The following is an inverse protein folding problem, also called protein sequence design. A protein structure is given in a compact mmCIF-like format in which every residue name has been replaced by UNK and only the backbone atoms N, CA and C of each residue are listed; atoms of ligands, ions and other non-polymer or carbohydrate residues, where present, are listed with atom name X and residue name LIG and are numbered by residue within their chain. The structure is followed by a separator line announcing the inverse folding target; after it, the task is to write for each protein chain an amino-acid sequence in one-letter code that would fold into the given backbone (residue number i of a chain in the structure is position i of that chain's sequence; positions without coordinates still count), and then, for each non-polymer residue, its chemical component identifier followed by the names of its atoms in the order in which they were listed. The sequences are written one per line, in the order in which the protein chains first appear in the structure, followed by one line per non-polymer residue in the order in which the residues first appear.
data_IF_818242663036
#
_entry.id   IF_818242663036
#
_cell.length_a   1.000
_cell.length_b   1.000
_cell.length_c   1.000
_cell.angle_alpha   90.00
_cell.angle_beta   90.00
_cell.angle_gamma   90.00
#
_symmetry.space_group_name_H-M   'P 1'
#
loop_
_entity.id
_entity.type
_entity.pdbx_description
1 polymer ?
#
# COMPACT_ATOMS: atom_id res chain seq x y z
N UNK A 1 -29.22 -17.05 -31.75
CA UNK A 1 -28.03 -18.45 -31.81
C UNK A 1 -26.85 -18.54 -32.86
N UNK A 2 -26.25 -18.40 -31.95
CA UNK A 2 -25.02 -18.66 -33.32
C UNK A 2 -24.46 -19.85 -32.37
N UNK A 3 -24.78 -20.49 -33.61
CA UNK A 3 -24.38 -22.14 -34.00
C UNK A 3 -22.51 -22.45 -34.27
N UNK A 4 -21.94 -22.18 -32.90
CA UNK A 4 -20.73 -22.66 -32.70
C UNK A 4 -20.07 -23.63 -33.57
N UNK A 5 -19.73 -24.40 -34.21
CA UNK A 5 -18.98 -25.31 -34.83
C UNK A 5 -18.06 -25.77 -33.84
N UNK A 6 -17.88 -26.39 -33.00
CA UNK A 6 -16.84 -26.62 -32.11
C UNK A 6 -16.59 -28.30 -33.05
N UNK A 7 -15.00 -27.79 -33.47
CA UNK A 7 -14.12 -28.59 -34.55
C UNK A 7 -13.92 -29.56 -33.29
N UNK A 8 -14.06 -31.08 -33.09
CA UNK A 8 -13.79 -31.83 -32.14
C UNK A 8 -12.47 -32.26 -31.88
N UNK A 9 -11.06 -31.92 -31.47
CA UNK A 9 -9.85 -31.91 -31.45
C UNK A 9 -9.61 -31.17 -30.38
N UNK A 10 -9.89 -31.52 -29.15
CA UNK A 10 -10.04 -30.98 -27.88
C UNK A 10 -8.37 -30.71 -27.75
N UNK A 11 -7.77 -29.55 -28.14
CA UNK A 11 -6.21 -29.18 -28.15
C UNK A 11 -5.73 -29.77 -26.41
N UNK A 12 -4.92 -30.46 -26.13
CA UNK A 12 -4.86 -30.78 -25.07
C UNK A 12 -3.66 -29.75 -24.41
N UNK A 13 -3.70 -29.16 -23.34
CA UNK A 13 -2.72 -28.06 -23.03
C UNK A 13 -2.09 -29.07 -21.44
N UNK A 14 -0.85 -29.06 -21.98
CA UNK A 14 0.23 -29.70 -20.40
C UNK A 14 0.25 -28.60 -19.62
N UNK A 15 -0.18 -28.69 -18.67
CA UNK A 15 0.00 -27.52 -17.54
C UNK A 15 1.12 -27.14 -17.30
N UNK A 16 1.86 -28.28 -16.63
CA UNK A 16 2.97 -28.23 -16.42
C UNK A 16 4.36 -27.21 -17.76
N UNK A 17 4.03 -27.71 -18.55
CA UNK A 17 4.51 -27.01 -19.90
C UNK A 17 5.05 -25.30 -20.04
N UNK A 18 3.21 -25.05 -19.73
CA UNK A 18 2.86 -23.46 -19.84
C UNK A 18 3.04 -22.52 -18.25
N UNK A 19 2.90 -23.65 -17.36
CA UNK A 19 3.02 -22.71 -16.26
C UNK A 19 4.45 -22.60 -15.40
N UNK A 20 5.21 -24.27 -15.80
CA UNK A 20 6.66 -24.23 -15.54
C UNK A 20 6.71 -24.08 -13.69
N UNK A 21 7.69 -24.19 -13.32
CA UNK A 21 8.01 -24.53 -11.72
C UNK A 21 7.93 -23.52 -11.28
N UNK A 22 8.05 -24.00 -9.62
CA UNK A 22 7.59 -22.87 -8.63
C UNK A 22 6.74 -22.42 -7.94
N UNK A 23 5.30 -23.21 -8.99
CA UNK A 23 4.13 -22.90 -8.52
C UNK A 23 3.11 -23.99 -7.90
N UNK A 24 3.43 -24.90 -7.60
CA UNK A 24 2.76 -26.39 -7.73
C UNK A 24 1.24 -25.79 -6.43
N UNK A 25 1.78 -25.45 -5.40
CA UNK A 25 1.02 -24.57 -4.16
C UNK A 25 0.21 -24.09 -4.17
N UNK A 26 0.66 -22.55 -5.19
CA UNK A 26 -0.02 -21.24 -5.45
C UNK A 26 -1.28 -21.85 -6.23
N UNK A 27 -0.84 -22.61 -7.36
CA UNK A 27 -1.59 -22.62 -8.71
C UNK A 27 -3.21 -23.41 -7.92
N UNK A 28 -2.77 -24.64 -6.81
CA UNK A 28 -3.96 -25.53 -6.39
C UNK A 28 -4.59 -24.85 -4.97
N UNK A 29 -3.73 -24.08 -4.19
CA UNK A 29 -4.51 -23.37 -2.90
C UNK A 29 -5.92 -22.73 -2.96
N UNK A 30 -6.63 -23.62 -2.47
CA UNK A 30 -8.49 -23.00 -2.16
C UNK A 30 -8.62 -22.20 -1.00
N UNK A 31 -8.12 -21.90 -0.25
CA UNK A 31 -7.86 -20.92 1.05
C UNK A 31 -7.89 -19.32 0.95
N UNK A 32 -8.85 -18.65 1.67
CA UNK A 32 -9.30 -17.05 1.25
C UNK A 32 -8.01 -16.61 0.64
N UNK A 33 -6.99 -16.62 1.14
CA UNK A 33 -5.83 -15.66 0.98
C UNK A 33 -4.78 -15.89 0.15
N UNK A 34 -4.50 -16.01 -0.77
CA UNK A 34 -3.03 -16.68 -1.81
C UNK A 34 -2.00 -15.24 -2.26
N UNK A 35 -1.04 -15.40 -1.51
CA UNK A 35 -0.11 -14.20 -1.50
C UNK A 35 1.30 -14.01 -1.95
N UNK A 36 1.48 -14.00 -2.90
CA UNK A 36 2.78 -14.04 -3.31
C UNK A 36 3.48 -12.90 -3.59
N UNK A 37 4.72 -12.74 -2.49
CA UNK A 37 5.49 -11.59 -3.09
C UNK A 37 6.73 -11.87 -4.02
N UNK A 38 7.90 -11.25 -4.45
CA UNK A 38 8.62 -12.05 -5.15
C UNK A 38 9.58 -11.07 -5.92
N UNK A 39 10.60 -11.32 -6.76
CA UNK A 39 11.31 -10.71 -7.37
C UNK A 39 10.30 -10.13 -8.88
N UNK A 40 11.25 -9.20 -9.57
CA UNK A 40 10.91 -9.09 -10.97
C UNK A 40 11.45 -10.46 -11.63
N UNK A 41 10.92 -10.24 -12.77
CA UNK A 41 11.06 -11.74 -13.51
C UNK A 41 10.23 -12.83 -13.28
N UNK A 42 9.90 -13.27 -11.87
CA UNK A 42 9.29 -14.56 -11.07
C UNK A 42 8.18 -15.28 -12.02
N UNK A 43 7.19 -14.86 -12.87
CA UNK A 43 6.73 -14.81 -13.25
C UNK A 43 5.34 -15.39 -12.39
N UNK A 44 5.22 -14.11 -11.55
CA UNK A 44 3.78 -13.95 -10.84
C UNK A 44 2.61 -13.66 -11.15
N UNK A 45 2.48 -12.69 -12.14
CA UNK A 45 1.88 -11.89 -13.17
C UNK A 45 1.14 -12.68 -14.31
N UNK A 46 2.05 -13.51 -14.86
CA UNK A 46 2.00 -14.35 -16.07
C UNK A 46 1.19 -15.63 -14.97
N UNK A 47 1.91 -16.35 -14.20
CA UNK A 47 1.25 -17.48 -13.46
C UNK A 47 -0.16 -17.56 -13.29
N UNK A 48 -0.03 -15.92 -12.73
CA UNK A 48 -1.66 -15.64 -11.86
C UNK A 48 -2.51 -15.72 -12.75
N UNK A 49 -2.32 -14.97 -13.83
CA UNK A 49 -3.36 -14.51 -15.29
C UNK A 49 -3.43 -16.12 -15.54
N UNK A 50 -2.82 -17.12 -16.23
CA UNK A 50 -2.64 -18.49 -16.43
C UNK A 50 -3.96 -19.48 -15.67
N UNK A 51 -4.07 -18.87 -14.20
CA UNK A 51 -4.82 -19.92 -13.31
C UNK A 51 -5.93 -19.38 -13.18
N UNK A 52 -6.07 -17.80 -13.29
CA UNK A 52 -7.24 -17.31 -13.29
C UNK A 52 -8.29 -17.66 -14.91
N UNK A 53 -7.69 -17.89 -15.71
CA UNK A 53 -8.15 -18.26 -17.11
C UNK A 53 -8.67 -19.49 -17.30
N UNK A 54 -7.67 -20.02 -16.79
CA UNK A 54 -8.16 -22.11 -16.78
C UNK A 54 -8.88 -22.02 -15.42
N UNK A 55 -9.19 -21.61 -14.51
CA UNK A 55 -10.41 -21.48 -13.35
C UNK A 55 -11.79 -21.51 -13.83
N UNK A 56 -11.67 -19.64 -14.97
CA UNK A 56 -12.97 -19.23 -14.88
C UNK A 56 -13.23 -20.49 -16.11
N UNK A 57 -12.75 -21.27 -16.78
CA UNK A 57 -13.03 -22.15 -17.45
C UNK A 57 -13.35 -23.43 -17.18
N UNK A 58 -12.95 -23.72 -15.83
CA UNK A 58 -12.97 -25.09 -15.24
C UNK A 58 -14.54 -25.09 -14.53
N UNK A 59 -14.69 -23.65 -13.64
CA UNK A 59 -15.81 -23.32 -12.48
C UNK A 59 -17.06 -22.64 -13.40
N UNK A 60 -17.73 -23.10 -13.86
CA UNK A 60 -18.91 -22.08 -14.30
C UNK A 60 -19.56 -20.93 -13.45
N UNK A 61 -19.98 -20.77 -13.68
CA UNK A 61 -21.04 -19.24 -12.80
C UNK A 61 -19.46 -18.64 -11.78
N UNK A 62 -18.32 -18.40 -12.06
CA UNK A 62 -17.47 -17.67 -10.88
C UNK A 62 -16.82 -16.73 -12.17
N UNK A 63 -17.18 -15.75 -11.43
CA UNK A 63 -16.24 -14.64 -11.75
C UNK A 63 -15.36 -13.69 -11.47
N UNK A 64 -14.52 -13.14 -11.59
CA UNK A 64 -12.99 -12.40 -11.39
C UNK A 64 -13.16 -10.65 -11.20
N UNK A 65 -12.81 -10.75 -10.12
CA UNK A 65 -12.22 -8.72 -10.11
C UNK A 65 -10.96 -8.79 -9.90
N UNK A 66 -10.56 -7.69 -10.98
CA UNK A 66 -8.60 -7.61 -10.92
C UNK A 66 -8.51 -6.27 -10.85
N UNK A 67 -8.29 -5.68 -9.53
CA UNK A 67 -7.68 -4.30 -9.24
C UNK A 67 -5.97 -4.41 -9.23
N UNK A 68 -5.64 -3.28 -9.12
CA UNK A 68 -4.66 -2.26 -9.12
C UNK A 68 -5.58 -0.95 -8.43
N UNK A 69 -4.59 -0.18 -7.91
CA UNK A 69 -4.35 1.11 -6.92
C UNK A 69 -5.09 2.19 -8.08
N UNK A 70 -4.65 2.28 -9.43
CA UNK A 70 -4.84 3.15 -10.42
C UNK A 70 -5.29 2.48 -11.19
N UNK A 71 -6.41 2.72 -11.92
CA UNK A 71 -6.90 2.17 -12.77
C UNK A 71 -6.86 2.11 -14.43
N UNK A 72 -6.37 3.57 -14.47
CA UNK A 72 -5.63 3.23 -15.94
C UNK A 72 -4.10 2.47 -16.16
N UNK A 73 -3.52 1.98 -15.41
CA UNK A 73 -2.48 0.87 -15.57
C UNK A 73 -3.10 -0.45 -15.40
N UNK A 74 -4.16 -0.76 -15.39
CA UNK A 74 -4.62 -2.17 -15.26
C UNK A 74 -4.39 -2.64 -16.99
N UNK A 75 -5.06 -1.53 -18.16
CA UNK A 75 -4.88 -2.01 -19.44
C UNK A 75 -3.38 -2.52 -19.71
N UNK A 76 -2.03 -1.58 -19.54
CA UNK A 76 -0.96 -1.98 -20.17
C UNK A 76 -0.22 -2.93 -18.69
N UNK A 77 -0.99 -3.59 -17.78
CA UNK A 77 -0.44 -4.83 -16.72
C UNK A 77 -1.35 -5.84 -16.99
N UNK A 78 -2.36 -5.91 -16.25
CA UNK A 78 -3.07 -7.24 -16.03
C UNK A 78 -3.83 -7.38 -16.96
N UNK A 79 -4.98 -6.87 -17.61
CA UNK A 79 -5.31 -6.59 -18.74
C UNK A 79 -4.75 -7.62 -20.35
N UNK A 80 -3.57 -6.76 -20.33
CA UNK A 80 -2.40 -7.69 -21.39
C UNK A 80 -1.73 -9.02 -20.82
N UNK A 81 -1.64 -8.66 -19.52
CA UNK A 81 -1.26 -10.24 -19.06
C UNK A 81 -2.45 -11.55 -19.02
N UNK A 82 -3.77 -11.37 -18.98
CA UNK A 82 -4.72 -12.27 -18.97
C UNK A 82 -5.22 -12.55 -20.72
N UNK A 83 -5.07 -11.09 -21.75
CA UNK A 83 -4.88 -11.87 -23.30
C UNK A 83 -4.00 -12.41 -23.32
N UNK A 84 -2.74 -12.02 -23.22
CA UNK A 84 -1.85 -13.18 -23.27
C UNK A 84 -1.88 -14.50 -22.18
N UNK A 85 -2.40 -14.81 -21.16
CA UNK A 85 -2.65 -16.23 -21.12
C UNK A 85 -4.18 -16.91 -21.80
N UNK A 86 -4.68 -15.86 -22.13
CA UNK A 86 -6.51 -16.66 -23.13
C UNK A 86 -5.34 -16.97 -24.62
N UNK A 87 -4.43 -16.45 -25.26
CA UNK A 87 -3.40 -16.77 -26.51
C UNK A 87 -2.73 -18.08 -25.66
N UNK A 88 -1.91 -17.59 -25.01
CA UNK A 88 -0.81 -18.73 -24.25
C UNK A 88 -1.49 -20.21 -24.02
N UNK A 89 -2.94 -20.30 -23.79
CA UNK A 89 -3.97 -21.16 -23.63
C UNK A 89 -4.36 -22.01 -25.07
N UNK A 90 -4.00 -20.83 -25.98
CA UNK A 90 -5.47 -21.55 -27.64
C UNK A 90 -6.21 -21.34 -26.96
N UNK A 91 -6.96 -20.61 -26.26
CA UNK A 91 -8.40 -20.41 -26.08
C UNK A 91 -9.41 -19.38 -26.16
N UNK A 92 -8.46 -18.33 -27.33
CA UNK A 92 -9.28 -16.86 -27.97
C UNK A 92 -10.59 -16.97 -28.67
N UNK A 93 -10.98 -18.14 -29.38
CA UNK A 93 -12.12 -18.62 -29.35
C UNK A 93 -13.21 -18.52 -28.68
N UNK A 94 -12.90 -18.43 -27.03
CA UNK A 94 -14.03 -18.58 -26.31
C UNK A 94 -14.10 -17.39 -25.29
N UNK A 95 -13.53 -16.51 -26.04
CA UNK A 95 -13.58 -15.16 -25.19
C UNK A 95 -13.93 -14.07 -25.92
N UNK A 96 -14.99 -13.19 -25.27
CA UNK A 96 -14.77 -11.77 -25.96
C UNK A 96 -14.24 -10.70 -24.62
N UNK A 97 -13.76 -9.78 -25.31
CA UNK A 97 -12.41 -8.99 -24.73
C UNK A 97 -12.83 -7.76 -25.45
N UNK A 98 -13.11 -7.25 -24.47
CA UNK A 98 -13.47 -5.46 -24.48
C UNK A 98 -12.35 -4.64 -24.03
N UNK A 99 -11.79 -3.65 -25.05
CA UNK A 99 -10.82 -2.48 -23.94
C UNK A 99 -11.70 -0.86 -23.81
N UNK A 100 -12.77 -0.70 -23.76
CA UNK A 100 -14.14 0.01 -23.17
C UNK A 100 -15.33 -0.21 -23.59
N UNK A 101 -15.84 -0.26 -21.93
CA UNK A 101 -15.22 -0.61 -20.52
C UNK A 101 -14.12 -2.06 -20.49
N UNK A 102 -13.18 -1.67 -19.56
CA UNK A 102 -12.27 -3.09 -19.77
C UNK A 102 -13.12 -4.35 -19.27
N UNK A 103 -13.53 -5.21 -20.21
CA UNK A 103 -13.67 -6.35 -19.47
C UNK A 103 -13.71 -7.40 -20.45
N UNK A 104 -13.57 -8.77 -19.91
CA UNK A 104 -13.57 -10.30 -20.76
C UNK A 104 -14.61 -10.76 -20.39
N UNK A 105 -15.05 -11.44 -21.43
CA UNK A 105 -16.34 -12.16 -21.53
C UNK A 105 -16.07 -13.73 -21.90
N UNK A 106 -15.95 -15.00 -21.06
CA UNK A 106 -16.23 -16.34 -21.32
C UNK A 106 -17.34 -16.65 -22.00
N UNK A 107 -17.26 -16.82 -23.07
CA UNK A 107 -18.32 -16.98 -23.95
C UNK A 107 -19.77 -18.05 -23.98
N UNK A 108 -18.93 -19.61 -23.60
CA UNK A 108 -19.91 -20.42 -22.78
C UNK A 108 -20.69 -20.61 -21.88
N UNK A 109 -20.12 -19.72 -21.07
CA UNK A 109 -21.21 -19.78 -19.84
C UNK A 109 -21.56 -18.14 -19.09
N UNK A 110 -21.15 -16.83 -20.19
CA UNK A 110 -20.94 -15.38 -19.53
C UNK A 110 -20.89 -15.03 -18.69
N UNK A 111 -20.07 -15.48 -18.49
CA UNK A 111 -19.02 -15.33 -16.52
C UNK A 111 -17.88 -14.03 -17.04
N UNK A 112 -17.69 -13.04 -16.49
CA UNK A 112 -16.72 -12.13 -16.38
C UNK A 112 -15.75 -11.71 -15.75
N UNK A 113 -14.55 -11.42 -16.29
CA UNK A 113 -13.12 -10.26 -15.65
C UNK A 113 -13.48 -9.15 -15.25
N UNK A 114 -13.77 -8.32 -14.41
CA UNK A 114 -14.07 -7.05 -13.88
C UNK A 114 -12.61 -6.75 -13.68
N UNK A 115 -12.53 -5.17 -14.28
CA UNK A 115 -11.04 -4.58 -14.04
C UNK A 115 -11.61 -3.07 -12.97
N UNK A 116 -11.02 -2.94 -12.41
CA UNK A 116 -11.07 -1.41 -11.40
C UNK A 116 -10.09 -0.85 -10.48
N UNK A 117 -10.01 0.10 -10.56
CA UNK A 117 -9.03 1.38 -9.51
C UNK A 117 -9.61 1.24 -8.20
N UNK A 118 -8.71 1.17 -6.95
CA UNK A 118 -8.39 1.23 -5.73
C UNK A 118 -8.82 2.94 -5.80
N UNK A 119 -8.56 3.91 -6.70
CA UNK A 119 -8.42 5.84 -7.03
C UNK A 119 -9.78 6.13 -6.54
N UNK A 120 -10.81 4.91 -6.97
CA UNK A 120 -12.44 4.95 -6.14
C UNK A 120 -13.18 4.01 -5.92
N UNK A 121 -12.70 4.14 -4.50
CA UNK A 121 -13.17 2.96 -4.02
C UNK A 121 -14.80 2.32 -3.64
N UNK A 122 -15.26 3.30 -3.82
CA UNK A 122 -17.06 3.53 -4.13
C UNK A 122 -17.38 2.44 -5.31
N UNK A 123 -16.54 2.24 -6.20
CA UNK A 123 -17.04 1.57 -7.49
C UNK A 123 -16.36 0.67 -7.40
N UNK A 124 -15.59 0.08 -6.34
CA UNK A 124 -15.35 -1.12 -5.94
C UNK A 124 -15.98 -2.18 -5.23
N UNK A 125 -16.97 -1.23 -4.38
CA UNK A 125 -17.38 -2.12 -3.14
C UNK A 125 -19.28 -2.41 -3.54
N UNK A 126 -19.23 -1.27 -5.53
CA UNK A 126 -20.95 -1.86 -5.48
C UNK A 126 -20.81 -2.71 -6.88
N UNK A 127 -19.37 -3.49 -7.31
CA UNK A 127 -19.70 -4.69 -8.21
C UNK A 127 -21.04 -5.52 -8.18
N UNK A 128 -21.48 -5.71 -8.69
CA UNK A 128 -22.54 -7.16 -9.27
C UNK A 128 -22.61 -7.46 -10.29
N UNK A 129 -22.38 -8.84 -9.74
CA UNK A 129 -22.27 -9.48 -11.10
C UNK A 129 -23.63 -10.19 -11.82
N UNK A 130 -24.23 -10.21 -12.95
CA UNK A 130 -24.58 -10.78 -14.02
C UNK A 130 -25.27 -11.73 -13.54
N UNK A 131 -24.50 -13.00 -13.93
CA UNK A 131 -24.43 -14.23 -14.01
C UNK A 131 -23.46 -14.69 -12.73
N UNK A 132 -24.08 -15.59 -11.74
CA UNK A 132 -23.24 -16.38 -10.76
C UNK A 132 -22.75 -15.44 -9.78
N UNK A 133 -21.42 -15.78 -9.57
CA UNK A 133 -20.91 -15.28 -8.28
C UNK A 133 -20.11 -14.27 -8.47
N UNK A 134 -19.27 -13.69 -7.26
CA UNK A 134 -18.13 -13.19 -7.22
C UNK A 134 -17.60 -13.80 -6.23
N UNK A 135 -16.01 -14.52 -7.40
CA UNK A 135 -15.44 -15.75 -6.14
C UNK A 135 -13.75 -15.09 -6.40
N UNK A 136 -13.46 -15.03 -6.88
CA UNK A 136 -11.92 -14.47 -7.19
C UNK A 136 -11.49 -12.87 -7.25
N UNK A 137 -10.78 -12.42 -6.17
CA UNK A 137 -10.12 -11.27 -6.79
C UNK A 137 -8.74 -11.19 -6.70
N UNK A 138 -7.87 -10.62 -8.19
CA UNK A 138 -6.74 -10.16 -8.10
C UNK A 138 -6.34 -9.07 -7.93
N UNK A 139 -5.40 -8.60 -6.90
CA UNK A 139 -4.62 -7.35 -6.84
C UNK A 139 -3.65 -7.64 -7.02
N UNK A 140 -3.21 -6.53 -8.39
CA UNK A 140 -1.36 -6.52 -8.94
C UNK A 140 -1.29 -5.31 -8.33
N UNK A 141 0.97 -6.17 -7.86
CA UNK A 141 0.80 -4.85 -7.09
C UNK A 141 0.34 -4.33 -5.85
N UNK A 142 0.13 -5.27 -5.23
CA UNK A 142 -0.93 -4.65 -3.94
C UNK A 142 0.34 -4.33 -2.97
N UNK A 143 1.70 -3.93 -3.15
CA UNK A 143 2.31 -3.14 -2.39
C UNK A 143 1.89 -1.51 -2.58
N UNK A 144 0.95 -1.38 -3.42
CA UNK A 144 0.51 0.05 -4.10
C UNK A 144 -0.64 0.62 -2.65
N UNK A 145 -1.09 -0.55 -2.13
CA UNK A 145 -2.28 -0.38 -1.15
C UNK A 145 -1.89 -0.45 0.43
N UNK A 146 -1.19 1.03 0.14
CA UNK A 146 -0.37 1.55 1.54
C UNK A 146 -1.15 1.33 2.53
N UNK A 147 -2.50 1.68 2.97
CA UNK A 147 -3.49 1.06 4.12
C UNK A 147 -4.15 0.27 3.51
N UNK A 148 -4.02 -0.30 5.40
CA UNK A 148 -4.58 -1.74 5.41
C UNK A 148 -6.41 -1.99 4.89
N UNK A 149 -7.05 -0.61 5.49
CA UNK A 149 -8.69 0.23 5.82
C UNK A 149 -8.91 0.00 4.11
N UNK A 150 -7.91 0.03 3.08
CA UNK A 150 -8.55 0.11 1.53
C UNK A 150 -8.93 -1.23 1.54
N UNK A 151 -7.59 -2.36 1.87
CA UNK A 151 -8.16 -3.40 1.54
C UNK A 151 -8.97 -4.36 2.20
N UNK A 152 -9.28 -4.17 3.51
CA UNK A 152 -10.32 -4.77 4.16
C UNK A 152 -12.02 -4.46 3.22
N UNK A 153 -11.66 -2.80 3.15
CA UNK A 153 -12.98 -2.84 2.15
C UNK A 153 -12.87 -3.64 1.29
N UNK A 154 -12.23 -3.87 0.36
CA UNK A 154 -12.03 -4.76 -0.34
C UNK A 154 -12.89 -6.33 -0.07
N UNK A 155 -12.41 -6.57 0.78
CA UNK A 155 -11.77 -8.34 1.18
C UNK A 155 -13.96 -8.19 1.80
N UNK A 156 -14.07 -7.21 2.42
CA UNK A 156 -15.81 -7.34 2.66
C UNK A 156 -16.15 -7.13 1.73
N UNK A 157 -15.95 -6.75 0.29
CA UNK A 157 -16.78 -6.38 -1.03
C UNK A 157 -17.22 -7.97 -1.40
N UNK A 158 -16.23 -8.95 -1.77
CA UNK A 158 -15.68 -10.31 -1.81
C UNK A 158 -16.99 -11.30 -0.97
N UNK A 159 -17.77 -10.75 -0.79
CA UNK A 159 -19.09 -11.81 -0.28
C UNK A 159 -20.49 -12.53 -0.83
N UNK A 160 -21.16 -13.01 -0.22
CA UNK A 160 -22.05 -13.52 -0.60
C UNK A 160 -22.27 -15.38 -0.64
N UNK A 161 -23.35 -15.64 0.11
CA UNK A 161 -23.09 -17.54 0.01
C UNK A 161 -22.93 -17.89 -1.12
N UNK A 162 -22.45 -18.80 -1.38
CA UNK A 162 -22.11 -19.85 -2.69
C UNK A 162 -22.58 -20.93 -2.38
N UNK A 163 -23.56 -21.83 -2.93
CA UNK A 163 -24.10 -23.23 -2.60
C UNK A 163 -23.28 -24.18 -2.63
N UNK A 164 -22.94 -25.00 -1.72
CA UNK A 164 -21.57 -26.02 -1.72
C UNK A 164 -21.65 -26.81 -2.79
N UNK A 165 -22.75 -27.28 -3.14
CA UNK A 165 -22.60 -28.33 -4.35
C UNK A 165 -22.11 -27.43 -5.97
N UNK A 166 -21.76 -26.25 -5.68
CA UNK A 166 -21.21 -25.56 -7.03
C UNK A 166 -19.58 -25.88 -6.91
N UNK A 167 -19.16 -25.99 -6.17
CA UNK A 167 -17.62 -26.13 -5.67
C UNK A 167 -17.00 -25.39 -5.15
N UNK A 168 -17.36 -23.99 -5.82
CA UNK A 168 -17.03 -23.05 -6.20
C UNK A 168 -16.51 -22.41 -4.48
N UNK A 169 -15.36 -21.44 -4.46
CA UNK A 169 -14.62 -20.43 -3.30
C UNK A 169 -14.25 -19.34 -3.64
N UNK A 170 -14.15 -18.39 -2.90
CA UNK A 170 -13.74 -17.04 -2.40
C UNK A 170 -12.29 -16.87 -2.28
N UNK A 171 -11.62 -16.09 -3.35
CA UNK A 171 -10.14 -16.37 -2.85
C UNK A 171 -9.64 -14.77 -3.09
N UNK A 172 -9.09 -14.32 -2.89
CA UNK A 172 -8.03 -13.00 -3.14
C UNK A 172 -6.71 -13.62 -3.08
N UNK A 173 -5.90 -13.10 -4.07
CA UNK A 173 -4.86 -12.93 -4.70
C UNK A 173 -4.21 -11.97 -4.80
N UNK A 174 -3.14 -11.61 -4.23
CA UNK A 174 -1.90 -10.77 -4.09
C UNK A 174 -0.87 -10.94 -4.30
N UNK A 175 -0.48 -10.09 -5.66
CA UNK A 175 1.29 -10.06 -6.24
C UNK A 175 1.82 -8.56 -6.40
N UNK A 176 2.92 -8.72 -5.68
CA UNK A 176 4.15 -7.44 -5.56
C UNK A 176 5.20 -7.70 -5.29
N UNK A 177 6.14 -6.94 -5.39
CA UNK A 177 7.38 -6.60 -5.18
C UNK A 177 7.64 -6.38 -3.62
N UNK A 178 8.62 -6.52 -3.04
CA UNK A 178 8.26 -6.59 -1.16
C UNK A 178 9.53 -5.18 -0.93
N UNK A 179 8.84 -3.90 -1.50
CA UNK A 179 9.80 -2.88 -1.58
C UNK A 179 10.27 -2.30 -0.11
N UNK A 180 9.14 -2.89 1.18
CA UNK A 180 9.26 -2.20 2.35
C UNK A 180 9.07 -3.22 3.60
N UNK A 181 9.68 -3.72 4.13
CA UNK A 181 9.37 -4.59 5.35
C UNK A 181 8.30 -4.16 6.17
N UNK A 182 8.30 -2.82 6.95
CA UNK A 182 7.17 -1.97 7.29
C UNK A 182 5.99 -2.27 6.97
N UNK A 183 5.36 -2.94 5.98
CA UNK A 183 4.50 -2.44 4.80
C UNK A 183 2.99 -3.85 5.85
N UNK A 184 2.03 -3.44 6.10
CA UNK A 184 1.22 -4.07 6.55
C UNK A 184 0.78 -5.61 5.77
N UNK A 185 1.21 -5.59 5.02
CA UNK A 185 0.90 -7.12 4.24
C UNK A 185 1.91 -7.95 4.57
N UNK A 186 3.22 -7.35 5.04
CA UNK A 186 4.05 -8.26 6.29
C UNK A 186 3.49 -9.05 7.07
N UNK A 187 2.84 -8.32 8.02
CA UNK A 187 2.21 -8.91 9.65
C UNK A 187 1.04 -9.61 9.39
N UNK A 188 0.53 -8.94 8.26
CA UNK A 188 -0.78 -9.82 8.12
C UNK A 188 -0.59 -11.38 7.75
N UNK A 189 0.01 -11.35 6.35
CA UNK A 189 -0.28 -12.72 5.52
C UNK A 189 1.06 -13.36 5.55
N UNK A 190 2.58 -12.56 6.27
CA UNK A 190 3.87 -13.47 6.43
C UNK A 190 4.12 -13.89 8.00
N UNK A 191 2.76 -12.60 8.83
CA UNK A 191 3.26 -13.43 10.58
C UNK A 191 2.44 -13.75 10.89
N UNK A 192 3.32 -15.05 11.54
CA UNK A 192 2.61 -16.05 12.67
C UNK A 192 2.61 -15.36 13.85
N UNK A 193 1.29 -15.34 14.62
CA UNK A 193 1.19 -14.42 16.21
C UNK A 193 1.79 -15.61 17.30
N UNK A 194 3.10 -15.56 17.56
CA UNK A 194 3.63 -16.35 18.57
C UNK A 194 3.22 -16.16 20.17
N UNK A 195 2.58 -14.86 20.58
CA UNK A 195 2.39 -14.62 21.75
C UNK A 195 2.31 -12.82 22.38
N UNK A 196 2.47 -12.35 22.96
CA UNK A 196 2.75 -11.28 23.43
C UNK A 196 3.83 -10.24 23.89
N UNK A 197 4.11 -9.57 23.97
CA UNK A 197 5.11 -8.83 24.58
C UNK A 197 4.33 -8.05 26.34
N UNK A 198 5.83 -7.95 27.16
CA UNK A 198 5.70 -7.15 28.18
C UNK A 198 4.26 -6.10 28.00
N UNK A 199 4.09 -5.09 26.59
CA UNK A 199 2.95 -4.32 26.77
C UNK A 199 1.71 -4.81 26.54
N UNK A 200 1.44 -6.56 26.16
CA UNK A 200 0.45 -6.70 25.90
C UNK A 200 -0.13 -6.71 23.62
N UNK A 201 1.53 -6.43 23.27
CA UNK A 201 1.09 -6.70 21.81
C UNK A 201 0.99 -7.73 21.14
N UNK A 202 0.73 -8.10 19.80
CA UNK A 202 1.48 -9.16 19.46
C UNK A 202 3.13 -9.40 19.33
N UNK A 203 3.54 -10.65 19.21
CA UNK A 203 4.67 -10.89 18.85
C UNK A 203 4.74 -11.70 17.79
N UNK A 204 5.49 -11.57 16.62
CA UNK A 204 5.62 -12.17 15.18
C UNK A 204 6.56 -13.19 15.11
N UNK A 205 6.64 -14.12 14.21
CA UNK A 205 7.57 -15.02 13.97
C UNK A 205 7.16 -14.84 12.21
N UNK A 206 8.06 -14.22 11.49
CA UNK A 206 8.04 -13.84 10.01
C UNK A 206 8.32 -15.06 9.18
N UNK A 207 7.62 -15.46 8.08
CA UNK A 207 7.75 -16.76 7.29
C UNK A 207 8.06 -16.06 5.89
N UNK A 208 9.18 -16.78 4.74
CA UNK A 208 9.23 -16.30 3.41
C UNK A 208 7.93 -17.41 2.40
N UNK A 209 7.56 -18.45 3.37
CA UNK A 209 6.76 -19.07 3.00
C UNK A 209 6.08 -19.92 3.58
N UNK A 210 4.74 -20.04 3.82
CA UNK A 210 3.70 -20.96 4.80
C UNK A 210 2.51 -21.30 4.15
N UNK A 211 1.43 -21.71 5.12
CA UNK A 211 0.21 -21.66 4.96
C UNK A 211 -0.23 -21.60 6.31
N UNK A 212 -1.46 -20.86 6.79
CA UNK A 212 -1.47 -20.59 8.22
C UNK A 212 -2.33 -21.63 8.77
N UNK A 213 -2.13 -22.18 10.10
CA UNK A 213 -2.56 -23.10 10.79
C UNK A 213 -3.90 -23.56 10.33
N UNK A 214 -5.14 -22.65 10.13
CA UNK A 214 -6.67 -22.52 9.48
C UNK A 214 -7.28 -22.89 8.24
N UNK A 215 -5.62 -22.78 7.12
CA UNK A 215 -5.42 -23.20 5.86
C UNK A 215 -6.16 -22.01 5.26
N UNK A 216 -6.34 -20.93 5.90
CA UNK A 216 -6.76 -19.61 4.98
C UNK A 216 -5.83 -19.20 4.30
N UNK A 217 -4.48 -18.80 4.63
CA UNK A 217 -3.45 -18.12 4.08
C UNK A 217 -2.54 -18.98 3.73
N UNK A 218 -2.52 -18.77 2.29
CA UNK A 218 -0.82 -18.96 1.32
C UNK A 218 -0.47 -18.47 1.22
N UNK A 219 0.87 -17.67 2.20
CA UNK A 219 1.96 -16.82 1.51
C UNK A 219 3.49 -17.73 1.11
N UNK A 220 3.61 -16.93 -0.29
CA UNK A 220 4.87 -17.30 -0.76
C UNK A 220 5.51 -16.52 -1.23
N UNK A 221 7.25 -16.36 -1.37
CA UNK A 221 8.06 -15.89 -2.02
C UNK A 221 8.53 -16.71 -3.33
N UNK A 222 8.62 -15.64 -4.39
CA UNK A 222 9.28 -16.40 -5.66
C UNK A 222 10.11 -15.55 -5.88
N UNK A 223 11.08 -15.97 -6.67
CA UNK A 223 11.95 -15.39 -7.68
C UNK A 223 12.22 -15.65 -9.15
N UNK A 224 13.48 -14.95 -9.50
CA UNK A 224 14.02 -15.16 -11.28
C UNK A 224 14.28 -16.63 -10.98
N UNK A 225 15.08 -16.96 -10.35
CA UNK A 225 15.43 -18.49 -10.12
C UNK A 225 14.60 -19.71 -10.61
N UNK A 226 12.94 -19.24 -10.63
CA UNK A 226 11.83 -20.46 -11.17
C UNK A 226 11.68 -20.20 -12.18
N UNK A 227 11.88 -19.41 -12.86
CA UNK A 227 11.72 -18.96 -14.29
C UNK A 227 12.84 -19.17 -15.55
N UNK A 228 12.24 -20.62 -15.87
CA UNK A 228 12.96 -21.30 -16.77
C UNK A 228 13.13 -20.64 -18.22
N UNK A 229 12.32 -19.53 -18.38
CA UNK A 229 12.03 -19.16 -19.77
C UNK A 229 13.38 -17.55 -19.88
N UNK A 230 13.90 -17.28 -18.94
CA UNK A 230 15.07 -16.17 -18.46
C UNK A 230 16.14 -16.91 -19.49
N UNK A 231 16.27 -15.93 -20.62
CA UNK A 231 18.05 -15.99 -21.77
C UNK A 231 18.75 -15.79 -20.59
N UNK A 232 20.51 -15.81 -21.40
CA UNK A 232 21.38 -15.52 -20.83
C UNK A 232 21.66 -13.93 -20.56
N UNK A 233 21.26 -13.14 -21.30
CA UNK A 233 21.11 -11.67 -21.18
C UNK A 233 20.62 -11.40 -19.63
N UNK A 234 19.39 -11.75 -19.53
CA UNK A 234 18.29 -11.52 -18.72
C UNK A 234 19.26 -11.90 -17.14
N UNK A 235 19.66 -13.35 -17.18
CA UNK A 235 20.42 -13.41 -16.11
C UNK A 235 21.55 -13.23 -15.74
N UNK A 236 22.02 -12.07 -16.64
CA UNK A 236 23.31 -11.05 -16.61
C UNK A 236 22.84 -10.31 -15.68
N UNK A 237 22.23 -9.36 -15.90
CA UNK A 237 21.34 -8.06 -14.95
C UNK A 237 21.18 -8.90 -13.65
N UNK A 238 20.71 -9.77 -13.28
CA UNK A 238 20.87 -10.31 -12.09
C UNK A 238 22.02 -10.65 -11.12
N UNK A 239 22.99 -11.11 -12.27
CA UNK A 239 24.38 -11.33 -11.69
C UNK A 239 24.70 -9.63 -11.15
N UNK A 240 24.72 -9.19 -12.50
CA UNK A 240 25.56 -7.59 -12.47
C UNK A 240 24.71 -6.41 -11.11
N UNK A 241 23.29 -7.49 -10.74
CA UNK A 241 22.63 -6.58 -9.79
C UNK A 241 22.93 -7.33 -8.08
N UNK A 242 23.75 -8.59 -8.34
CA UNK A 242 23.81 -9.32 -7.19
C UNK A 242 25.48 -8.55 -6.76
N UNK A 243 26.57 -8.13 -7.58
CA UNK A 243 27.69 -7.80 -7.32
C UNK A 243 27.92 -6.24 -7.03
N UNK A 244 26.80 -5.33 -7.78
CA UNK A 244 27.20 -4.25 -7.48
C UNK A 244 25.80 -3.40 -6.70
N UNK A 245 24.86 -4.43 -6.57
CA UNK A 245 23.90 -3.47 -5.50
C UNK A 245 23.68 -4.86 -4.84
N UNK A 246 24.04 -5.25 -3.81
CA UNK A 246 23.23 -7.03 -2.58
C UNK A 246 22.19 -6.09 -2.23
N UNK A 247 22.29 -5.15 -1.40
CA UNK A 247 20.78 -4.91 -1.28
C UNK A 247 19.07 -4.70 -1.99
N UNK A 248 19.60 -4.12 -2.93
CA UNK A 248 18.47 -4.11 -4.39
C UNK A 248 18.41 -5.61 -4.82
N UNK A 249 19.20 -6.43 -5.19
CA UNK A 249 19.71 -7.59 -5.37
C UNK A 249 18.56 -8.60 -4.23
N UNK A 250 18.59 -8.72 -3.43
CA UNK A 250 17.73 -9.08 -1.87
C UNK A 250 16.44 -8.86 -2.65
N UNK A 251 15.44 -7.53 -2.58
CA UNK A 251 14.51 -7.29 -3.25
C UNK A 251 14.47 -7.58 -4.46
N UNK A 252 14.95 -7.06 -5.80
CA UNK A 252 14.36 -7.44 -6.84
C UNK A 252 14.64 -8.18 -7.70
N UNK A 253 15.98 -9.65 -7.14
CA UNK A 253 16.46 -10.27 -7.33
C UNK A 253 15.87 -11.32 -6.72
N UNK A 254 15.90 -11.63 -5.11
CA UNK A 254 15.44 -12.64 -4.67
C UNK A 254 13.84 -12.48 -4.06
N UNK A 255 13.03 -11.23 -4.14
CA UNK A 255 12.12 -11.26 -3.68
C UNK A 255 12.31 -11.02 -1.92
N UNK A 256 13.19 -10.78 -1.33
CA UNK A 256 13.07 -10.51 0.06
C UNK A 256 12.45 -9.75 0.63
N UNK A 257 11.86 -9.21 1.50
CA UNK A 257 12.24 -7.55 2.29
C UNK A 257 12.52 -6.78 1.99
N UNK A 258 12.49 -5.59 1.48
CA UNK A 258 13.40 -4.79 1.52
C UNK A 258 13.59 -3.95 2.51
N UNK A 259 14.49 -2.98 3.11
CA UNK A 259 14.60 -1.75 3.85
C UNK A 259 14.45 -0.58 3.12
N UNK A 260 13.76 0.49 3.61
CA UNK A 260 13.98 1.66 2.55
C UNK A 260 15.00 2.13 3.01
N UNK A 261 16.15 2.09 1.78
CA UNK A 261 17.42 2.64 1.58
C UNK A 261 17.48 4.49 1.83
N UNK A 262 17.78 5.47 2.71
CA UNK A 262 17.68 6.60 2.37
C UNK A 262 16.42 7.10 3.03
N UNK A 263 15.87 6.51 3.92
CA UNK A 263 15.04 7.31 4.89
C UNK A 263 15.67 8.54 5.49
N UNK A 264 14.21 9.44 5.53
CA UNK A 264 15.04 10.97 5.96
C UNK A 264 14.72 10.79 7.51
N UNK A 265 14.16 9.84 7.93
CA UNK A 265 14.08 9.62 9.33
C UNK A 265 14.36 8.15 9.41
N UNK A 266 15.07 7.25 10.44
CA UNK A 266 15.28 6.22 10.58
C UNK A 266 15.74 6.04 12.18
N UNK A 267 15.06 6.82 13.01
CA UNK A 267 15.62 6.70 14.40
C UNK A 267 14.01 6.86 15.10
N UNK A 268 13.16 5.91 14.28
CA UNK A 268 11.57 6.14 14.99
C UNK A 268 10.99 4.98 15.18
N UNK A 269 10.08 4.52 16.59
CA UNK A 269 9.55 3.39 16.56
C UNK A 269 7.93 3.71 16.47
N UNK A 270 7.42 2.58 16.48
CA UNK A 270 6.19 2.16 17.08
C UNK A 270 5.77 1.58 18.36
N UNK A 271 4.65 2.17 19.05
CA UNK A 271 5.07 2.27 20.82
C UNK A 271 3.72 2.42 21.25
N UNK A 272 2.84 2.29 21.76
CA UNK A 272 1.55 2.42 22.90
C UNK A 272 1.99 3.18 23.62
N UNK A 273 1.34 4.05 24.32
CA UNK A 273 1.80 4.84 24.98
C UNK A 273 0.54 5.98 25.69
N UNK A 274 0.62 6.71 26.85
CA UNK A 274 -0.21 7.27 27.76
C UNK A 274 0.17 8.83 27.23
N UNK A 275 -0.16 9.51 26.29
CA UNK A 275 -0.30 10.92 26.23
C UNK A 275 -0.53 11.57 27.33
N UNK A 276 -1.47 11.27 27.68
CA UNK A 276 -2.40 12.25 29.09
C UNK A 276 -0.91 12.29 29.92
N UNK A 277 -0.76 11.03 30.98
CA UNK A 277 0.73 11.28 31.27
C UNK A 277 1.76 12.55 30.98
N UNK A 278 2.24 11.23 29.33
CA UNK A 278 3.42 12.47 29.00
C UNK A 278 3.03 13.71 29.13
N UNK A 279 2.42 14.78 28.75
CA UNK A 279 2.07 15.57 28.67
C UNK A 279 1.77 16.66 30.19
N UNK A 280 1.43 15.78 31.21
CA UNK A 280 1.90 16.19 32.54
C UNK A 280 3.59 16.69 32.65
N UNK A 281 4.04 16.11 32.39
CA UNK A 281 5.95 16.22 31.97
C UNK A 281 6.45 17.66 32.26
N UNK A 282 6.75 18.42 33.09
CA UNK A 282 7.40 19.70 33.06
C UNK A 282 7.52 20.07 32.24
N UNK A 283 8.88 19.12 31.00
CA UNK A 283 9.88 19.49 30.29
C UNK A 283 8.82 18.96 28.72
N UNK A 284 7.97 18.91 28.67
CA UNK A 284 7.10 18.15 27.37
C UNK A 284 6.31 19.47 27.18
N UNK A 285 6.33 19.59 25.58
CA UNK A 285 5.33 20.60 25.02
C UNK A 285 4.73 20.09 24.07
N UNK A 286 3.14 20.52 23.83
CA UNK A 286 2.54 19.65 23.00
C UNK A 286 3.03 20.78 21.27
N UNK A 287 2.79 20.31 20.35
CA UNK A 287 3.28 20.50 19.30
C UNK A 287 2.16 19.82 18.05
N UNK A 288 1.48 21.10 17.43
CA UNK A 288 0.80 20.69 16.62
C UNK A 288 0.75 21.22 14.93
N UNK A 289 0.93 20.85 13.70
CA UNK A 289 1.40 20.99 12.46
C UNK A 289 0.19 21.07 11.71
N UNK A 290 -0.36 21.57 10.81
CA UNK A 290 -1.34 21.37 9.30
C UNK A 290 -0.67 21.85 8.04
N UNK A 291 -0.88 20.64 7.40
CA UNK A 291 -0.32 20.55 5.99
C UNK A 291 -1.61 20.64 4.42
N UNK A 292 -1.96 21.64 4.41
CA UNK A 292 -3.08 21.93 3.65
C UNK A 292 -2.87 20.78 2.14
N UNK A 293 -4.27 19.98 2.56
CA UNK A 293 -4.72 19.29 1.08
C UNK A 293 -5.87 19.38 0.69
N UNK A 294 -6.41 19.22 -0.79
CA UNK A 294 -7.88 19.30 -1.06
C UNK A 294 -7.77 18.33 -2.05
N UNK A 295 -7.85 18.03 -3.30
CA UNK A 295 -8.63 17.21 -4.28
C UNK A 295 -7.73 15.67 -4.24
N UNK A 296 -6.19 16.23 -4.95
CA UNK A 296 -5.90 15.13 -5.21
C UNK A 296 -4.67 14.76 -3.60
N UNK A 297 -4.25 15.66 -2.34
CA UNK A 297 -3.66 15.65 -1.54
C UNK A 297 -4.40 16.09 -0.28
N UNK A 298 -4.33 15.12 0.92
CA UNK A 298 -4.66 15.15 2.35
C UNK A 298 -4.54 16.43 2.81
N UNK A 299 -6.11 16.79 3.69
CA UNK A 299 -5.21 17.28 4.96
C UNK A 299 -4.72 16.65 5.95
N UNK A 300 -3.20 17.54 5.93
CA UNK A 300 -2.36 16.48 7.52
C UNK A 300 -2.54 17.43 8.44
N UNK A 301 -2.66 16.97 9.86
CA UNK A 301 -2.96 17.25 11.15
C UNK A 301 -1.71 16.80 12.08
N UNK A 302 -0.47 16.97 12.32
CA UNK A 302 0.20 16.21 13.14
C UNK A 302 0.45 16.78 14.35
N UNK A 303 0.19 16.09 15.33
CA UNK A 303 -0.49 15.88 16.96
C UNK A 303 0.75 15.13 17.48
N UNK A 304 1.53 16.24 18.31
CA UNK A 304 3.03 15.25 18.50
C UNK A 304 3.03 16.27 20.26
N UNK A 305 3.84 15.40 20.94
CA UNK A 305 4.51 15.94 22.36
C UNK A 305 6.12 15.95 21.94
N UNK A 306 6.87 16.89 22.66
CA UNK A 306 7.71 16.83 22.53
C UNK A 306 9.01 17.41 23.66
N UNK A 307 10.26 16.66 24.02
CA UNK A 307 10.96 16.49 24.91
C UNK A 307 12.55 17.42 24.62
N UNK A 308 12.45 18.35 25.02
CA UNK A 308 14.01 18.93 23.96
C UNK A 308 14.97 17.95 25.02
N UNK A 309 14.89 17.83 26.50
CA UNK A 309 15.95 17.25 27.71
C UNK A 309 15.79 15.74 26.81
N UNK A 310 15.03 15.03 26.83
CA UNK A 310 14.66 13.56 26.62
C UNK A 310 15.23 13.51 25.15
N UNK A 311 15.53 14.28 23.86
CA UNK A 311 15.25 14.23 22.82
C UNK A 311 14.41 13.15 22.03
N UNK A 312 12.97 13.55 22.77
CA UNK A 312 12.21 12.73 21.70
C UNK A 312 10.64 13.51 21.74
N UNK A 313 10.14 13.00 20.52
CA UNK A 313 9.24 13.14 19.89
C UNK A 313 7.94 12.12 20.00
N UNK A 314 7.06 12.31 20.73
CA UNK A 314 5.74 11.49 20.97
C UNK A 314 4.62 11.90 19.71
N UNK A 315 4.40 10.78 18.67
CA UNK A 315 3.05 11.35 18.11
C UNK A 315 1.77 10.72 18.26
N UNK A 316 0.97 11.29 18.66
CA UNK A 316 -0.03 10.58 19.60
C UNK A 316 -1.72 10.80 18.53
N UNK A 317 -2.08 11.92 17.58
CA UNK A 317 -2.72 11.64 16.92
C UNK A 317 -2.31 12.14 15.60
N UNK A 318 -3.66 11.82 14.66
CA UNK A 318 -3.20 12.67 13.72
C UNK A 318 -4.49 12.92 13.05
N UNK A 319 -4.91 14.12 11.76
CA UNK A 319 -5.92 13.90 10.99
C UNK A 319 -5.25 13.76 9.53
N UNK A 320 -6.01 12.73 8.62
CA UNK A 320 -5.53 12.27 7.28
C UNK A 320 -6.67 12.37 6.16
N UNK A 321 -7.26 13.40 5.83
CA UNK A 321 -8.39 13.72 4.92
C UNK A 321 -7.84 13.99 3.57
N UNK A 322 -8.98 13.61 2.62
CA UNK A 322 -8.96 14.50 1.40
C UNK A 322 -10.74 15.31 1.48
N UNK A 323 -9.84 16.52 0.38
CA UNK A 323 -11.39 17.11 0.10
C UNK A 323 -12.24 17.62 0.75
N UNK A 324 -11.27 17.82 1.80
CA UNK A 324 -11.66 18.88 3.03
C UNK A 324 -12.07 20.24 2.94
N UNK A 325 -13.36 21.33 2.96
CA UNK A 325 -13.06 22.65 3.31
C UNK A 325 -12.60 22.94 4.34
N UNK A 326 -12.23 24.71 4.10
CA UNK A 326 -11.55 24.74 5.72
C UNK A 326 -12.61 25.00 6.57
N UNK A 327 -14.18 24.88 6.67
CA UNK A 327 -15.12 24.92 7.47
C UNK A 327 -14.78 23.55 7.97
N UNK A 328 -14.84 22.12 7.58
CA UNK A 328 -14.63 20.70 7.69
C UNK A 328 -13.48 20.64 8.29
N UNK A 329 -12.08 21.39 8.04
CA UNK A 329 -10.74 20.90 9.03
C UNK A 329 -11.07 21.86 10.30
N UNK A 330 -11.73 22.92 10.24
CA UNK A 330 -12.01 23.44 11.82
C UNK A 330 -12.88 22.34 12.84
N UNK A 331 -13.83 21.87 12.22
CA UNK A 331 -14.90 21.15 12.90
C UNK A 331 -14.23 19.88 13.07
N UNK A 332 -13.22 19.18 12.16
CA UNK A 332 -12.58 17.99 12.48
C UNK A 332 -11.70 18.37 13.92
N UNK A 333 -10.62 19.34 14.00
CA UNK A 333 -10.01 19.88 14.78
C UNK A 333 -10.68 19.60 16.25
N UNK A 334 -11.79 20.41 15.83
CA UNK A 334 -12.50 20.89 16.70
C UNK A 334 -13.10 19.68 17.83
N UNK A 335 -13.59 18.72 17.08
CA UNK A 335 -14.47 17.53 17.26
C UNK A 335 -13.14 16.14 18.15
N UNK A 336 -11.75 16.54 17.10
CA UNK A 336 -10.46 15.76 18.25
C UNK A 336 -10.45 16.24 19.01
N UNK A 337 -10.86 17.26 19.82
CA UNK A 337 -10.34 18.61 20.80
C UNK A 337 -9.39 19.19 20.91
N UNK A 338 -8.98 19.59 19.98
CA UNK A 338 -7.43 20.69 19.75
C UNK A 338 -8.06 21.69 19.15
N UNK A 339 -8.95 22.23 19.27
CA UNK A 339 -9.24 23.58 18.37
C UNK A 339 -8.85 24.80 19.27
N UNK A 340 -8.28 24.54 20.53
CA UNK A 340 -7.81 25.54 21.24
C UNK A 340 -6.01 25.32 21.26
N UNK A 341 -5.40 24.19 20.97
CA UNK A 341 -4.30 24.26 20.81
C UNK A 341 -3.62 25.17 19.75
N UNK A 342 -2.43 25.58 20.01
CA UNK A 342 -1.13 26.42 18.73
C UNK A 342 -1.34 25.48 17.79
N UNK A 343 -1.58 25.88 16.03
CA UNK A 343 -1.58 25.29 15.49
C UNK A 343 -0.71 25.79 14.49
N UNK A 344 0.60 25.48 13.65
CA UNK A 344 1.23 25.68 12.83
C UNK A 344 1.07 25.23 11.44
N UNK A 345 0.44 26.07 10.30
CA UNK A 345 0.14 25.53 8.99
C UNK A 345 1.21 26.05 8.19
N UNK A 346 0.91 25.46 7.09
CA UNK A 346 1.52 26.15 5.87
C UNK A 346 1.55 27.19 5.57
N UNK A 347 2.14 27.99 5.39
CA UNK A 347 2.50 29.74 4.77
C UNK A 347 2.04 29.63 3.61
N UNK A 348 2.23 28.95 2.92
CA UNK A 348 1.48 29.17 1.15
C UNK A 348 0.21 29.36 1.36
N UNK A 349 -0.69 29.21 2.36
CA UNK A 349 -2.23 29.76 2.53
C UNK A 349 -2.73 30.71 3.27
N UNK A 350 -2.50 31.27 3.47
CA UNK A 350 -2.87 32.78 3.70
C UNK A 350 -4.07 32.87 4.23
N UNK A 351 -5.02 32.90 3.23
CA UNK A 351 -6.00 32.81 3.25
C UNK A 351 -7.21 31.73 3.86
N UNK A 352 -6.28 30.50 3.66
CA UNK A 352 -7.02 29.75 4.43
C UNK A 352 -6.58 29.46 6.29
N UNK A 353 -6.21 30.45 6.52
CA UNK A 353 -5.26 30.49 7.96
C UNK A 353 -6.08 31.54 8.40
N UNK A 354 -6.50 32.12 7.61
CA UNK A 354 -7.56 33.53 8.10
C UNK A 354 -8.78 32.84 8.26
N UNK A 355 -9.65 31.83 7.53
CA UNK A 355 -10.56 31.26 7.24
C UNK A 355 -10.78 30.23 8.73
N UNK A 356 -9.82 29.61 8.73
CA UNK A 356 -9.76 28.68 10.19
C UNK A 356 -9.78 29.82 11.22
N UNK A 357 -9.19 30.84 11.78
CA UNK A 357 -9.19 31.65 12.30
C UNK A 357 -10.50 32.01 12.99
N UNK A 358 -11.10 32.66 11.76
CA UNK A 358 -12.69 32.96 12.18
C UNK A 358 -13.65 32.10 12.32
N UNK A 359 -13.35 30.57 11.28
CA UNK A 359 -14.26 29.47 11.84
C UNK A 359 -13.81 29.26 13.77
N UNK A 360 -12.89 29.63 14.07
CA UNK A 360 -12.54 29.21 16.15
C UNK A 360 -11.41 28.97 16.60
N UNK A 361 -10.42 28.26 15.14
CA UNK A 361 -9.14 27.65 15.37
C UNK A 361 -7.79 29.32 15.40
N UNK A 362 -8.65 30.14 16.69
CA UNK A 362 -7.78 31.23 17.05
C UNK A 362 -6.76 31.42 17.28
N UNK A 363 -5.64 29.85 17.59
CA UNK A 363 -4.37 30.79 17.90
C UNK A 363 -3.92 29.46 16.62
N UNK A 364 -4.02 29.40 15.52
CA UNK A 364 -3.45 29.22 14.06
C UNK A 364 -2.85 30.00 13.84
N UNK A 365 -1.65 29.74 12.90
CA UNK A 365 -0.37 30.52 12.52
C UNK A 365 0.32 30.38 11.59
N UNK A 366 0.31 31.11 10.61
CA UNK A 366 1.33 30.22 9.36
C UNK A 366 2.45 29.91 9.85
N UNK A 367 3.45 28.83 9.61
CA UNK A 367 4.48 28.65 9.46
C UNK A 367 5.60 29.50 9.05
N UNK A 368 6.86 30.00 9.19
CA UNK A 368 7.72 30.52 8.72
C UNK A 368 8.87 29.70 7.23
N UNK A 369 8.61 30.08 6.28
CA UNK A 369 9.47 29.80 5.18
C UNK A 369 10.73 30.51 4.90
N UNK A 370 11.52 30.29 5.33
CA UNK A 370 13.11 30.94 4.85
C UNK A 370 13.80 29.72 3.87
N UNK A 371 14.90 30.19 3.44
CA UNK A 371 16.22 29.75 2.70
C UNK A 371 16.54 28.78 3.35
N UNK A 372 16.29 27.09 2.98
CA UNK A 372 16.47 25.92 3.56
C UNK A 372 15.72 25.47 4.87
N UNK A 373 14.69 26.00 4.90
CA UNK A 373 14.03 25.88 5.73
C UNK A 373 13.84 24.28 5.99
N UNK A 374 13.69 23.60 4.72
CA UNK A 374 13.11 22.39 4.65
C UNK A 374 14.42 21.14 5.43
N UNK A 375 15.60 21.63 4.85
CA UNK A 375 16.23 20.54 5.24
C UNK A 375 17.07 21.18 6.47
N UNK A 376 16.39 22.34 7.11
CA UNK A 376 16.66 22.25 8.22
C UNK A 376 15.83 21.89 9.64
N UNK A 377 14.97 21.93 9.21
CA UNK A 377 13.81 21.30 10.05
C UNK A 377 13.88 19.35 10.06
N UNK A 378 14.41 18.97 8.96
CA UNK A 378 14.87 17.79 8.99
C UNK A 378 16.11 17.66 9.93
N UNK A 379 17.16 17.99 9.56
CA UNK A 379 18.09 17.85 10.63
C UNK A 379 17.88 17.97 12.09
N UNK A 380 16.81 18.98 12.04
CA UNK A 380 16.67 19.01 13.70
C UNK A 380 15.68 18.05 14.24
N UNK A 381 14.89 17.64 13.44
CA UNK A 381 14.08 16.17 13.89
C UNK A 381 15.28 15.08 14.02
N UNK A 382 15.68 15.10 13.08
CA UNK A 382 16.93 13.85 12.65
C UNK A 382 17.23 13.39 13.99
N UNK A 383 17.72 14.77 14.83
CA UNK A 383 18.37 14.71 16.22
C UNK A 383 17.73 14.38 17.36
N UNK A 384 16.40 13.60 17.01
CA UNK A 384 15.11 13.14 18.24
C UNK A 384 15.12 11.67 17.56
N UNK A 385 14.16 10.94 19.01
CA UNK A 385 13.54 9.79 19.18
C UNK A 385 12.26 10.11 18.30
N UNK A 386 11.69 8.99 17.46
CA UNK A 386 10.68 9.88 17.02
C UNK A 386 9.16 8.71 17.65
N UNK A 387 8.82 8.66 18.93
CA UNK A 387 7.65 7.03 19.06
C UNK A 387 6.31 7.69 18.67
N UNK A 388 6.01 6.70 17.79
CA UNK A 388 4.34 6.82 16.99
C UNK A 388 3.65 5.51 17.47
N UNK A 389 2.49 6.38 18.13
CA UNK A 389 1.23 5.96 18.67
C UNK A 389 1.12 4.80 17.51
N UNK A 390 0.22 3.13 17.81
CA UNK A 390 -0.12 2.58 16.58
C UNK A 390 -1.70 3.30 16.06
N UNK A 391 -2.23 3.75 16.38
CA UNK A 391 -3.66 4.36 15.89
C UNK A 391 -3.19 5.59 15.08
N UNK A 392 -1.56 5.99 14.74
CA UNK A 392 -1.04 6.90 14.14
C UNK A 392 -0.93 6.44 12.36
N UNK A 393 -1.96 5.60 11.98
CA UNK A 393 -1.61 4.53 10.68
C UNK A 393 -0.89 5.22 9.46
N UNK A 394 -1.31 6.45 9.22
CA UNK A 394 -1.07 7.40 8.21
C UNK A 394 0.57 8.25 8.74
N UNK A 395 0.86 8.36 9.36
CA UNK A 395 1.68 8.90 9.90
C UNK A 395 3.24 7.93 10.04
N UNK A 396 2.48 6.29 9.85
CA UNK A 396 3.77 5.49 10.07
C UNK A 396 3.82 5.08 8.36
N UNK A 397 2.74 5.44 8.24
CA UNK A 397 2.64 5.00 6.56
C UNK A 397 3.99 6.38 5.67
N UNK A 398 3.74 7.36 6.09
CA UNK A 398 4.54 8.30 5.52
C UNK A 398 6.37 8.22 6.07
N UNK A 399 6.57 8.22 7.30
CA UNK A 399 7.88 8.01 8.00
C UNK A 399 8.56 6.73 7.64
N UNK A 400 7.86 5.85 7.26
CA UNK A 400 8.26 4.83 6.59
C UNK A 400 8.68 4.77 5.04
N UNK A 401 8.01 5.82 4.38
CA UNK A 401 8.34 5.40 3.20
C UNK A 401 9.29 6.67 2.81
N UNK A 402 9.20 7.97 3.46
CA UNK A 402 10.00 9.51 3.08
C UNK A 402 11.33 9.11 3.43
N UNK A 403 11.58 9.51 1.85
CA UNK A 403 12.95 9.33 1.45
C UNK A 403 13.55 10.41 0.61
N UNK A 404 14.99 10.51 0.72
CA UNK A 404 15.74 11.56 -0.01
C UNK A 404 15.50 11.06 -1.86
N UNK A 405 15.33 11.90 -2.61
CA UNK A 405 15.07 12.31 -3.79
C UNK A 405 16.26 11.43 -4.71
N UNK A 406 16.06 10.92 -5.95
CA UNK A 406 17.18 10.23 -6.64
C UNK A 406 17.38 11.53 -7.67
N UNK A 407 18.56 11.04 -8.24
CA UNK A 407 18.96 12.18 -9.36
C UNK A 407 18.88 10.96 -10.65
N UNK A 408 19.06 11.09 -11.65
CA UNK A 408 18.83 10.47 -13.28
C UNK A 408 19.66 9.72 -13.39
N UNK A 409 21.04 9.02 -11.82
CA UNK A 409 21.46 8.06 -12.27
C UNK A 409 21.52 7.22 -10.63
N UNK A 410 20.46 7.16 -9.73
CA UNK A 410 19.86 6.84 -8.95
C UNK A 410 20.95 7.11 -7.56
N UNK A 411 21.88 8.16 -7.54
CA UNK A 411 22.63 8.57 -6.67
C UNK A 411 21.58 9.25 -5.73
N UNK A 412 21.55 9.18 -4.46
CA UNK A 412 20.56 10.08 -3.72
C UNK A 412 20.93 11.79 -3.62
N UNK A 413 19.78 12.67 -3.71
CA UNK A 413 19.85 14.32 -3.60
C UNK A 413 19.50 14.27 -2.30
N UNK A 414 19.98 15.56 -1.62
CA UNK A 414 19.70 16.78 -0.55
C UNK A 414 18.46 17.14 -0.43
N UNK A 415 17.44 16.51 -1.58
CA UNK A 415 15.71 16.84 -1.48
C UNK A 415 14.85 15.57 -1.29
N UNK A 416 14.21 15.83 0.12
CA UNK A 416 13.10 14.93 -0.51
C UNK A 416 12.22 14.96 -1.22
N UNK A 417 11.55 13.55 -1.25
CA UNK A 417 10.36 13.44 -2.10
C UNK A 417 9.19 13.97 -2.27
N UNK A 418 8.73 14.50 -3.29
CA UNK A 418 7.14 15.07 -3.17
C UNK A 418 5.86 13.81 -2.07
N UNK A 419 6.34 12.60 -2.51
CA UNK A 419 5.10 11.67 -2.12
C UNK A 419 5.63 11.37 -0.55
N UNK A 420 4.54 10.75 0.73
CA UNK A 420 4.58 10.88 1.82
C UNK A 420 5.32 12.12 2.28
N UNK A 421 4.91 13.10 2.25
CA UNK A 421 5.62 14.42 2.87
C UNK A 421 4.75 15.34 3.75
N UNK A 422 3.42 14.62 3.30
CA UNK A 422 1.89 15.61 4.03
C UNK A 422 2.10 15.66 5.49
N UNK A 423 1.84 14.65 6.52
CA UNK A 423 2.77 14.21 7.81
C UNK A 423 3.66 14.85 8.21
N UNK A 424 4.82 14.55 7.17
CA UNK A 424 6.65 15.21 7.72
C UNK A 424 6.69 16.32 7.58
N UNK A 425 5.50 17.36 6.45
CA UNK A 425 5.60 18.50 6.49
C UNK A 425 4.77 18.93 7.75
N UNK A 426 3.66 18.65 7.86
CA UNK A 426 2.91 18.95 9.40
C UNK A 426 3.79 18.93 10.62
N UNK A 427 4.47 17.95 10.76
CA UNK A 427 5.24 17.29 12.08
C UNK A 427 6.57 18.66 12.21
N UNK A 428 7.09 18.83 10.45
CA UNK A 428 8.31 20.07 10.48
C UNK A 428 7.66 21.51 10.79
N UNK A 429 6.35 21.64 10.27
CA UNK A 429 6.04 23.38 10.93
C UNK A 429 5.14 23.08 12.59
N UNK A 430 5.10 22.09 12.94
CA UNK A 430 3.99 21.65 14.38
C UNK A 430 5.91 22.53 15.66
N UNK A 431 6.64 22.08 14.85
CA UNK A 431 8.07 21.83 15.54
C UNK A 431 9.26 23.12 15.02
N UNK A 432 8.60 23.94 14.50
CA UNK A 432 8.94 25.18 14.20
C UNK A 432 9.66 26.16 15.35
N UNK A 433 8.35 26.40 16.23
CA UNK A 433 9.31 27.10 17.66
C UNK A 433 9.92 26.69 18.32
N UNK A 434 10.46 25.45 18.23
CA UNK A 434 11.38 25.07 18.91
C UNK A 434 12.67 24.96 18.04
N UNK A 435 13.10 24.88 16.92
CA UNK A 435 14.09 25.18 15.64
C UNK A 435 14.63 26.32 15.98
N UNK A 436 13.87 27.61 16.08
CA UNK A 436 13.89 28.65 16.29
C UNK A 436 14.03 29.73 17.92
N UNK A 437 14.95 29.32 18.45
CA UNK A 437 15.00 29.55 19.86
C UNK A 437 14.81 31.16 19.83
N UNK A 438 14.44 31.41 21.21
CA UNK A 438 13.58 32.96 21.48
C UNK A 438 14.42 33.94 21.00
N UNK A 439 13.85 34.41 19.77
CA UNK A 439 14.59 35.90 19.52
C UNK A 439 14.22 36.72 20.21
N UNK A 440 15.28 37.19 21.20
CA UNK A 440 15.73 37.96 22.12
C UNK A 440 15.69 39.59 20.96
N UNK A 441 14.51 40.13 21.10
CA UNK A 441 14.30 41.71 20.75
C UNK A 441 14.95 42.28 21.82
N UNK A 442 15.98 42.88 21.53
CA UNK A 442 16.30 44.43 22.79
C UNK A 442 15.51 45.27 22.22
N UNK A 443 14.53 46.53 22.99
CA UNK A 443 14.19 47.28 22.54
C UNK A 443 15.04 48.27 23.31
#
# INVERSE_FOLDING_TARGET
MINLKISPQAKRVHLPEVVGKGYGTFWNFKGRYRVCKGSRASKKSKTTALNIIKRMMQYPEANTLVVRKVFRTLKDSCFTELKWAINRLGVLAYWEIKESPLEMTYLPTGQKIYFRGLDDPLKVTSITVEIGFLCWCWIEEAYEIMNEADFDMLDESIRGAIPEETGLFKQITLTFNPWNEKHWIRKRFFGEITGKDAQGNPTYKFHDSWISPDGQIYATTTNYLCNEWLDTADLKVFNTMKENNPRRYKVAGLGGWGIVDGLIFDNWREEAFDYLAISKKPDVKSAFGLDFGYTNDPTALFCGLVSEKERTIWVFDELYEKALTNRAICDRITGMGYGKERIKADCAEPKSIDELRDAGLHRIRAARKGKDSVNNGIQYIQGYTIIVHPRCVNFITEISNYTWAEDKFGAKINVPIDDFNHLMDAMRYGLEDMLVGPAFSFD
#
